data_IF_661596188418
#
_entry.id   IF_661596188418
#
_cell.length_a   1.000
_cell.length_b   1.000
_cell.length_c   1.000
_cell.angle_alpha   90.00
_cell.angle_beta   90.00
_cell.angle_gamma   90.00
#
_symmetry.space_group_name_H-M   'P 1'
#
loop_
_entity.id
_entity.type
_entity.pdbx_description
1 polymer ?
#
# COMPACT_ATOMS: atom_id res chain seq x y z
N UNK A 1 18.15 6.82 -24.80
CA UNK A 1 16.90 5.81 -25.17
C UNK A 1 17.11 4.77 -24.06
N UNK A 2 15.55 4.91 -23.16
CA UNK A 2 15.29 3.76 -22.07
C UNK A 2 15.43 2.24 -23.18
N UNK A 3 15.47 1.75 -21.89
CA UNK A 3 16.17 0.17 -22.43
C UNK A 3 15.09 -0.84 -23.03
N UNK A 4 13.28 0.33 -23.17
CA UNK A 4 12.50 -0.26 -23.06
C UNK A 4 11.68 -1.50 -22.13
N UNK A 5 12.27 -1.35 -21.16
CA UNK A 5 12.15 -1.88 -19.85
C UNK A 5 10.90 -0.94 -18.93
N UNK A 6 9.27 -1.59 -19.34
CA UNK A 6 8.84 -1.04 -18.35
C UNK A 6 8.44 -1.56 -16.73
N UNK A 7 8.33 -0.58 -15.63
CA UNK A 7 7.73 -0.83 -14.87
C UNK A 7 6.64 -0.59 -14.10
N UNK A 8 5.69 -2.06 -13.96
CA UNK A 8 4.47 -1.47 -13.06
C UNK A 8 4.35 -1.79 -11.69
N UNK A 9 4.12 -0.64 -11.15
CA UNK A 9 3.84 -0.86 -9.38
C UNK A 9 3.09 -1.20 -9.20
N UNK A 10 1.64 -1.98 -8.94
CA UNK A 10 0.28 -1.36 -8.05
C UNK A 10 0.44 -0.72 -6.75
N UNK A 11 -0.74 -0.36 -6.51
CA UNK A 11 -0.60 0.00 -5.08
C UNK A 11 -2.19 -0.48 -4.44
N UNK A 12 -2.17 -0.53 -3.53
CA UNK A 12 -4.03 -1.49 -3.16
C UNK A 12 -4.50 -1.58 -3.96
N UNK A 13 -3.83 -2.55 -4.69
CA UNK A 13 -4.84 -3.55 -5.75
C UNK A 13 -3.12 -4.52 -6.62
N UNK A 14 -4.14 -5.60 -7.19
CA UNK A 14 -2.98 -6.65 -7.79
C UNK A 14 -2.85 -7.53 -7.25
N UNK A 15 -3.02 -8.23 -6.32
CA UNK A 15 -2.87 -9.57 -5.58
C UNK A 15 -4.02 -10.53 -6.41
N UNK A 16 -4.97 -10.02 -6.68
CA UNK A 16 -6.18 -10.77 -7.40
C UNK A 16 -5.99 -10.84 -8.62
N UNK A 17 -5.33 -9.62 -9.63
CA UNK A 17 -5.58 -9.74 -10.88
C UNK A 17 -4.08 -10.24 -11.73
N UNK A 18 -4.50 -11.55 -11.58
CA UNK A 18 -3.20 -12.88 -11.62
C UNK A 18 -3.15 -12.91 -13.21
N UNK A 19 -4.41 -12.77 -14.01
CA UNK A 19 -4.44 -12.89 -15.18
C UNK A 19 -3.30 -11.56 -16.00
N UNK A 20 -4.14 -10.54 -15.41
CA UNK A 20 -3.60 -9.03 -16.11
C UNK A 20 -2.07 -8.80 -16.20
N UNK A 21 -1.46 -9.45 -14.63
CA UNK A 21 0.02 -10.01 -14.43
C UNK A 21 1.05 -10.26 -15.04
N UNK A 22 0.03 -11.62 -15.04
CA UNK A 22 0.95 -11.95 -16.15
C UNK A 22 1.21 -12.11 -17.43
N UNK A 23 -0.37 -11.32 -17.88
CA UNK A 23 -0.28 -10.88 -19.77
C UNK A 23 0.85 -9.35 -19.89
N UNK A 24 0.68 -8.77 -18.39
CA UNK A 24 2.16 -7.73 -17.99
C UNK A 24 3.53 -8.13 -18.40
N UNK A 25 3.70 -9.39 -17.63
CA UNK A 25 4.69 -10.07 -17.29
C UNK A 25 5.25 -10.61 -19.03
N UNK A 26 4.15 -11.58 -19.69
CA UNK A 26 4.55 -11.89 -21.06
C UNK A 26 5.25 -10.57 -22.09
N UNK A 27 4.13 -9.56 -21.30
CA UNK A 27 4.87 -8.33 -22.59
C UNK A 27 6.44 -7.51 -22.33
N UNK A 28 7.04 -8.11 -20.87
CA UNK A 28 8.40 -7.83 -21.21
C UNK A 28 8.67 -7.36 -19.65
N UNK A 29 7.25 -6.49 -19.20
CA UNK A 29 7.16 -5.73 -18.14
C UNK A 29 7.87 -6.32 -16.82
N UNK A 30 8.52 -5.19 -15.97
CA UNK A 30 9.16 -5.62 -14.44
C UNK A 30 7.39 -4.96 -13.79
N UNK A 31 7.32 -6.26 -12.91
CA UNK A 31 5.80 -6.06 -12.11
C UNK A 31 5.88 -6.31 -10.65
N UNK A 32 5.76 -5.33 -10.14
CA UNK A 32 5.52 -4.99 -8.32
C UNK A 32 4.27 -4.83 -7.80
N UNK A 33 3.72 -6.01 -6.92
CA UNK A 33 2.61 -5.81 -6.39
C UNK A 33 2.86 -5.28 -5.36
N UNK A 34 2.14 -4.17 -5.30
CA UNK A 34 2.00 -3.57 -3.03
C UNK A 34 0.13 -3.56 -3.29
N UNK A 35 -0.51 -4.18 -2.20
CA UNK A 35 -1.43 -4.69 -1.99
C UNK A 35 -1.63 -4.62 -0.50
N UNK A 36 -2.98 -5.20 0.39
CA UNK A 36 -3.57 -5.51 1.59
C UNK A 36 -4.44 -6.44 1.35
N UNK A 37 -5.54 -6.85 0.24
CA UNK A 37 -6.29 -7.33 0.50
C UNK A 37 -5.71 -8.71 1.08
N UNK A 38 -7.19 -9.70 0.94
CA UNK A 38 -6.94 -11.14 0.91
C UNK A 38 -6.64 -11.75 -0.27
N UNK A 39 -5.38 -12.79 0.26
CA UNK A 39 -4.87 -13.45 -0.86
C UNK A 39 -5.69 -14.47 -1.66
N UNK A 40 -6.01 -14.19 -2.72
CA UNK A 40 -6.88 -15.63 -3.68
C UNK A 40 -6.84 -16.77 -3.21
N UNK A 41 -7.87 -17.73 -3.27
CA UNK A 41 -7.12 -19.09 -2.81
C UNK A 41 -8.53 -20.12 -3.52
N UNK A 42 -8.25 -21.26 -4.37
CA UNK A 42 -8.80 -22.45 -3.94
C UNK A 42 -9.25 -23.28 -2.84
N UNK A 43 -10.42 -23.73 -2.85
CA UNK A 43 -10.38 -25.05 -1.83
C UNK A 43 -10.37 -26.22 -2.82
N UNK A 44 -9.09 -27.22 -1.80
CA UNK A 44 -9.26 -28.22 -2.31
C UNK A 44 -9.19 -29.44 -1.17
N UNK A 45 -9.27 -30.62 -1.33
CA UNK A 45 -9.43 -31.90 -0.97
C UNK A 45 -8.11 -31.58 0.39
N UNK A 46 -7.63 -30.70 0.47
CA UNK A 46 -6.54 -30.56 1.90
C UNK A 46 -6.17 -29.84 2.16
N UNK A 47 -7.08 -28.44 1.76
CA UNK A 47 -7.02 -27.27 2.13
C UNK A 47 -7.26 -26.10 0.99
N UNK A 48 -6.45 -25.03 1.54
CA UNK A 48 -6.81 -23.87 1.05
C UNK A 48 -5.33 -24.12 -0.13
N UNK A 49 -5.57 -23.86 -1.13
CA UNK A 49 -4.82 -23.81 -2.22
C UNK A 49 -4.36 -22.42 -2.31
N UNK A 50 -3.43 -21.18 -1.83
CA UNK A 50 -3.30 -19.76 -2.57
C UNK A 50 -2.57 -19.55 -3.85
N UNK A 51 -3.23 -19.02 -4.23
CA UNK A 51 -3.00 -18.14 -5.78
C UNK A 51 -2.04 -16.88 -5.41
N UNK A 52 -0.98 -17.35 -6.63
CA UNK A 52 -0.21 -16.11 -6.93
C UNK A 52 0.02 -16.17 -8.74
N UNK A 53 0.16 -14.63 -8.42
CA UNK A 53 1.09 -14.37 -9.82
C UNK A 53 1.93 -14.21 -10.34
N UNK A 54 2.74 -13.82 -11.43
CA UNK A 54 3.98 -13.87 -11.64
C UNK A 54 5.05 -12.67 -11.56
N UNK A 55 3.84 -11.87 -11.04
CA UNK A 55 4.66 -10.57 -10.67
C UNK A 55 6.54 -10.69 -9.94
N UNK A 56 7.28 -10.10 -10.26
CA UNK A 56 8.95 -10.18 -9.65
C UNK A 56 8.62 -9.96 -8.10
N UNK A 57 7.85 -9.00 -7.66
CA UNK A 57 8.06 -8.68 -6.06
C UNK A 57 6.25 -8.51 -5.90
N UNK A 58 6.08 -9.28 -4.80
CA UNK A 58 4.71 -9.34 -4.03
C UNK A 58 5.14 -9.04 -2.48
N UNK A 59 4.41 -7.57 -2.31
CA UNK A 59 4.53 -7.05 -0.57
C UNK A 59 2.84 -7.27 -0.72
N UNK A 60 2.48 -8.10 0.19
CA UNK A 60 1.52 -7.97 1.01
C UNK A 60 1.28 -8.76 2.39
N UNK A 61 0.86 -7.76 3.32
CA UNK A 61 1.22 -8.00 5.06
C UNK A 61 0.84 -10.17 5.17
N UNK A 62 -0.53 -10.17 4.31
CA UNK A 62 -1.51 -11.35 4.50
C UNK A 62 -0.98 -12.54 3.95
N UNK A 63 0.51 -12.70 2.60
CA UNK A 63 1.09 -13.56 2.69
C UNK A 63 1.60 -14.74 4.01
N UNK A 64 0.88 -15.95 3.70
CA UNK A 64 1.62 -16.96 4.79
C UNK A 64 3.06 -16.99 5.30
N UNK A 65 3.95 -16.72 4.42
CA UNK A 65 5.68 -16.21 4.58
C UNK A 65 5.62 -14.93 5.56
N UNK A 66 5.18 -14.06 5.26
CA UNK A 66 5.09 -12.52 5.65
C UNK A 66 5.23 -12.73 6.98
N UNK A 67 6.55 -11.56 7.60
CA UNK A 67 6.69 -12.01 8.94
C UNK A 67 6.26 -10.62 9.76
N UNK A 68 5.64 -10.07 8.94
CA UNK A 68 5.01 -8.52 9.19
C UNK A 68 4.10 -8.76 10.00
N UNK A 69 4.07 -7.96 11.51
CA UNK A 69 2.88 -8.72 12.67
C UNK A 69 1.72 -7.81 12.68
N UNK A 70 1.26 -6.93 11.92
CA UNK A 70 0.42 -5.97 11.54
C UNK A 70 -0.47 -6.57 10.02
N UNK A 71 -1.36 -7.31 10.40
CA UNK A 71 -1.54 -7.72 9.09
C UNK A 71 -3.25 -6.91 8.43
N UNK A 72 -3.36 -6.37 9.37
CA UNK A 72 -4.51 -5.17 9.14
C UNK A 72 -4.44 -4.22 8.61
N UNK A 73 -3.26 -3.64 8.10
CA UNK A 73 -2.97 -2.43 7.34
C UNK A 73 -3.29 -2.39 6.28
N UNK A 74 -3.76 -0.85 5.85
CA UNK A 74 -4.44 -0.99 4.78
C UNK A 74 -3.06 -0.54 3.37
N UNK A 75 -3.56 -0.89 1.78
CA UNK A 75 -3.01 -0.34 0.85
C UNK A 75 -1.65 0.83 0.80
N UNK A 76 -2.51 2.18 1.64
CA UNK A 76 -1.67 3.41 1.66
C UNK A 76 -0.40 3.08 2.71
N UNK A 77 -0.60 2.35 3.61
CA UNK A 77 0.58 2.06 4.63
C UNK A 77 1.52 1.13 3.79
N UNK A 78 1.10 0.32 3.19
CA UNK A 78 1.98 -0.53 2.50
C UNK A 78 2.50 0.63 1.39
N UNK A 79 2.10 1.08 1.09
CA UNK A 79 2.79 1.90 -0.05
C UNK A 79 3.72 2.49 0.55
N UNK A 80 3.31 3.66 1.94
CA UNK A 80 4.21 4.55 2.74
C UNK A 80 5.36 3.81 3.27
N UNK A 81 5.42 2.33 3.65
CA UNK A 81 6.52 1.87 3.94
C UNK A 81 7.25 1.28 3.01
N UNK A 82 6.87 1.23 1.87
CA UNK A 82 7.55 1.01 0.83
C UNK A 82 8.48 2.33 0.27
N UNK A 83 8.07 3.32 0.40
CA UNK A 83 8.42 4.57 0.20
C UNK A 83 9.26 4.74 1.45
N UNK A 84 9.50 4.54 2.18
CA UNK A 84 10.84 4.28 3.73
C UNK A 84 11.45 3.86 3.16
N UNK A 85 11.55 2.62 2.81
CA UNK A 85 12.68 1.40 2.29
C UNK A 85 13.53 2.01 1.00
N UNK A 86 12.74 2.49 0.49
CA UNK A 86 13.00 3.19 -1.47
C UNK A 86 13.93 4.43 -0.62
N UNK A 87 13.41 5.00 0.46
CA UNK A 87 14.28 6.42 0.87
C UNK A 87 15.62 6.14 1.31
N UNK A 88 15.37 5.10 2.20
CA UNK A 88 16.66 4.54 2.98
C UNK A 88 17.64 4.13 1.84
N UNK A 89 17.36 3.12 0.86
CA UNK A 89 18.51 2.65 -0.40
C UNK A 89 18.91 3.82 -1.22
N UNK A 90 17.91 4.90 -0.88
CA UNK A 90 18.53 5.89 -1.82
C UNK A 90 19.57 6.71 -1.25
N UNK A 91 19.79 6.87 0.26
CA UNK A 91 20.81 8.02 0.97
C UNK A 91 19.17 8.92 1.38
N UNK A 92 18.17 8.64 1.23
CA UNK A 92 17.43 10.30 1.46
C UNK A 92 16.69 9.60 2.75
N UNK A 93 16.89 11.01 3.57
CA UNK A 93 16.46 11.03 4.77
C UNK A 93 14.87 10.16 5.43
N UNK A 94 14.83 9.19 5.59
CA UNK A 94 13.53 8.25 5.97
C UNK A 94 12.43 8.78 6.66
N UNK A 95 12.99 9.97 7.55
CA UNK A 95 11.41 11.23 7.68
C UNK A 95 10.95 12.11 7.07
N UNK A 96 12.16 12.00 5.39
CA UNK A 96 11.15 12.97 4.27
C UNK A 96 9.58 12.19 3.89
N UNK A 97 9.48 10.82 4.40
CA UNK A 97 8.61 9.82 4.15
C UNK A 97 7.51 10.45 4.92
N UNK A 98 7.58 11.07 5.70
CA UNK A 98 6.76 11.39 7.03
C UNK A 98 5.74 12.36 6.50
N UNK A 99 5.67 13.36 5.18
CA UNK A 99 5.00 14.36 4.45
C UNK A 99 3.99 13.16 3.79
N UNK A 100 3.62 12.06 3.99
CA UNK A 100 2.69 10.95 3.43
C UNK A 100 2.22 10.62 4.55
N UNK A 101 2.23 10.49 5.69
CA UNK A 101 1.41 10.15 6.99
C UNK A 101 0.46 10.44 7.25
N UNK A 102 -0.14 12.00 6.34
CA UNK A 102 -1.61 12.31 6.17
C UNK A 102 -2.22 11.23 5.42
N UNK A 103 -1.76 10.61 4.40
CA UNK A 103 -2.74 10.01 3.64
C UNK A 103 -2.80 8.67 4.20
N UNK A 104 -1.88 7.85 4.62
CA UNK A 104 -1.47 6.78 5.29
C UNK A 104 -2.81 6.95 6.72
N UNK A 105 -2.63 7.93 7.26
CA UNK A 105 -3.87 7.57 8.15
C UNK A 105 -5.40 8.35 7.62
N UNK A 106 -5.04 8.99 6.78
CA UNK A 106 -6.56 8.99 6.50
C UNK A 106 -7.27 7.62 5.25
N UNK A 107 -6.46 7.14 5.13
CA UNK A 107 -6.71 5.83 3.71
C UNK A 107 -7.19 4.81 5.03
N UNK A 108 -6.54 4.65 6.35
CA UNK A 108 -6.65 3.85 6.89
C UNK A 108 -7.97 3.91 7.88
N UNK A 109 -8.61 4.99 7.99
CA UNK A 109 -10.00 5.46 8.20
C UNK A 109 -11.05 5.27 7.19
N UNK A 110 -10.42 5.82 5.73
CA UNK A 110 -11.48 5.68 4.89
C UNK A 110 -11.89 3.93 4.38
N UNK A 111 -10.83 3.17 4.61
CA UNK A 111 -10.73 1.62 4.51
C UNK A 111 -11.02 0.92 5.53
N UNK A 112 -11.33 1.50 6.57
CA UNK A 112 -12.51 1.01 7.76
C UNK A 112 -11.75 0.29 8.44
N UNK A 113 -10.52 0.32 8.75
CA UNK A 113 -9.43 -0.75 9.13
C UNK A 113 -9.43 -0.45 10.77
N UNK A 114 -9.32 -1.40 11.45
CA UNK A 114 -9.03 -1.81 13.09
C UNK A 114 -7.96 -0.61 13.44
N UNK A 115 -8.58 0.33 14.26
CA UNK A 115 -8.16 1.08 14.75
C UNK A 115 -7.27 0.42 16.14
N UNK A 116 -6.79 -0.22 16.02
CA UNK A 116 -5.58 -0.98 17.19
C UNK A 116 -3.93 -0.88 17.05
N UNK A 117 -3.48 -0.78 17.50
CA UNK A 117 -1.94 -1.31 17.71
C UNK A 117 -1.17 -0.10 16.22
N UNK A 118 -0.63 -0.51 15.29
CA UNK A 118 0.24 0.32 14.80
C UNK A 118 -0.99 1.56 14.11
N UNK A 119 -2.36 0.85 13.36
CA UNK A 119 -3.26 1.72 12.73
C UNK A 119 -4.02 2.94 13.43
N UNK A 120 -4.07 2.65 15.07
CA UNK A 120 -4.06 3.61 16.04
C UNK A 120 -3.20 4.84 16.07
N UNK A 121 -1.78 4.13 15.98
CA UNK A 121 -0.82 5.26 16.16
C UNK A 121 -0.78 6.14 14.58
N UNK A 122 -0.64 5.44 13.52
CA UNK A 122 -0.83 6.14 12.14
C UNK A 122 -1.88 7.25 11.90
N UNK A 123 -3.19 6.90 12.20
CA UNK A 123 -4.79 7.76 12.08
C UNK A 123 -4.17 8.81 13.32
N UNK A 124 -3.80 8.31 14.46
CA UNK A 124 -3.82 9.40 15.29
C UNK A 124 -2.37 10.45 14.91
N UNK A 125 -1.34 10.11 14.15
CA UNK A 125 0.02 11.20 13.53
C UNK A 125 -0.65 11.67 11.99
N UNK A 126 -1.54 11.50 11.56
CA UNK A 126 -2.01 11.24 10.27
C UNK A 126 -3.00 12.66 10.23
N UNK A 127 -3.84 12.23 11.29
CA UNK A 127 -5.13 13.29 11.69
C UNK A 127 -4.51 14.77 11.94
N UNK A 128 -3.68 14.61 12.58
CA UNK A 128 -2.75 15.75 13.06
C UNK A 128 -1.96 16.72 12.29
N UNK A 129 -1.60 15.70 10.81
CA UNK A 129 -0.81 16.41 9.98
C UNK A 129 -1.76 16.97 9.28
N UNK A 130 -3.05 16.37 8.84
CA UNK A 130 -3.76 16.91 7.99
C UNK A 130 -4.20 18.22 8.46
N UNK A 131 -3.68 18.70 9.98
CA UNK A 131 -4.20 20.11 10.73
C UNK A 131 -2.97 20.77 9.56
N UNK A 132 -2.50 20.39 9.10
CA UNK A 132 -0.84 21.72 8.31
C UNK A 132 -0.89 21.28 6.94
N UNK A 133 -1.75 20.36 6.33
CA UNK A 133 -1.29 19.74 4.88
C UNK A 133 -1.33 21.15 3.76
N UNK A 134 -0.28 20.37 3.09
CA UNK A 134 0.11 20.97 1.88
C UNK A 134 -0.97 20.77 0.95
N UNK A 135 -1.56 19.48 0.99
CA UNK A 135 -1.98 18.66 0.13
C UNK A 135 -3.04 19.78 -0.56
N UNK A 136 -3.16 20.29 -1.65
CA UNK A 136 -4.57 21.01 -1.96
C UNK A 136 -5.90 20.00 -2.10
N UNK A 137 -5.77 18.80 -2.49
CA UNK A 137 -6.89 17.90 -2.25
C UNK A 137 -7.48 17.40 -1.15
N UNK A 138 -6.83 17.61 -0.05
CA UNK A 138 -7.12 17.31 1.61
C UNK A 138 -7.10 18.65 1.66
N UNK A 139 -6.82 19.97 1.93
CA UNK A 139 -7.13 21.39 1.58
C UNK A 139 -9.02 21.86 1.68
N UNK A 140 -8.89 20.89 0.62
CA UNK A 140 -10.20 21.44 -0.25
C UNK A 140 -11.34 20.27 0.25
N UNK A 141 -11.21 19.30 0.82
CA UNK A 141 -12.26 17.99 1.40
C UNK A 141 -12.19 18.64 3.00
N UNK A 142 -10.78 19.12 3.67
CA UNK A 142 -11.45 19.93 4.54
C UNK A 142 -12.02 21.00 4.61
N UNK A 143 -12.23 21.96 4.28
CA UNK A 143 -13.14 23.30 3.68
C UNK A 143 -14.47 22.81 3.88
N UNK A 144 -14.81 21.93 2.27
CA UNK A 144 -16.01 21.88 2.37
C UNK A 144 -16.31 20.94 3.08
N UNK A 145 -15.86 20.35 4.12
CA UNK A 145 -16.81 19.50 5.02
C UNK A 145 -16.75 20.41 7.13
N UNK A 146 -16.57 21.32 6.53
CA UNK A 146 -15.99 22.36 7.74
C UNK A 146 -15.51 22.04 8.68
N UNK A 147 -14.20 20.98 8.27
CA UNK A 147 -13.68 20.59 9.42
C UNK A 147 -12.27 21.15 10.32
N UNK A 148 -12.56 22.42 9.66
CA UNK A 148 -11.21 23.02 10.05
C UNK A 148 -11.95 24.27 11.34
N UNK A 149 -12.64 23.93 12.19
CA UNK A 149 -12.93 24.60 13.44
C UNK A 149 -11.94 24.35 14.95
#
# INVERSE_FOLDING_TARGET
MSDGKELLITCDNGIAAINEINFAKEKGMTVVVTDHHEIPYHNTEQGKEFLRSNADAIVNPKQADCPYPCKGICGAVVAWKLVQVLYERMDIPVEEADIFIENAGFATVGDVMDLTGENRILVKLGLKALEHTKNPGMKALIAKNKLSD
#
